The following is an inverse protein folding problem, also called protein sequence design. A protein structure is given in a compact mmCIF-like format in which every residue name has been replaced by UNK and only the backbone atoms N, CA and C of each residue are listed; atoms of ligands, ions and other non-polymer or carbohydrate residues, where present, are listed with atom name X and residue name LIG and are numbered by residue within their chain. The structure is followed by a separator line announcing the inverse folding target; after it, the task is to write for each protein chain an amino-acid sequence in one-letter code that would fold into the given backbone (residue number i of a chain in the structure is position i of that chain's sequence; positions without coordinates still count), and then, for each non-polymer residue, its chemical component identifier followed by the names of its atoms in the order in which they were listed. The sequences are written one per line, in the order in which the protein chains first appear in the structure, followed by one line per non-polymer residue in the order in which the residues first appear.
data_IF_960778829784
#
_entry.id   IF_960778829784
#
_cell.length_a   1.000
_cell.length_b   1.000
_cell.length_c   1.000
_cell.angle_alpha   90.00
_cell.angle_beta   90.00
_cell.angle_gamma   90.00
#
_symmetry.space_group_name_H-M   'P 1'
#
loop_
_entity.id
_entity.type
_entity.pdbx_description
1 polymer ?
#
# COMPACT_ATOMS: atom_id res chain seq x y z
N UNK A 1 51.53 59.67 35.29
CA UNK A 1 50.32 59.65 33.83
C UNK A 1 48.59 60.01 33.96
N UNK A 2 48.45 61.00 34.22
CA UNK A 2 47.95 62.18 33.83
C UNK A 2 46.93 61.87 33.34
N UNK A 3 45.85 63.08 34.17
CA UNK A 3 44.42 63.33 33.84
C UNK A 3 43.53 62.83 32.93
N UNK A 4 42.02 63.17 33.32
CA UNK A 4 41.31 63.73 34.39
C UNK A 4 39.69 63.98 33.85
N UNK A 5 38.89 64.57 34.62
CA UNK A 5 37.71 64.49 34.92
C UNK A 5 36.83 65.09 33.35
N UNK A 6 35.40 65.33 33.48
CA UNK A 6 34.72 65.58 34.22
C UNK A 6 33.07 64.88 34.65
N UNK A 7 32.21 64.98 35.80
CA UNK A 7 30.99 64.80 35.47
C UNK A 7 30.65 66.70 35.15
N UNK A 8 29.48 66.61 34.35
CA UNK A 8 28.33 68.13 34.37
C UNK A 8 26.99 67.42 33.55
N UNK A 9 26.13 67.70 34.08
CA UNK A 9 24.61 67.85 33.65
C UNK A 9 24.47 69.16 33.27
N UNK A 10 23.17 69.80 32.77
CA UNK A 10 22.18 69.00 32.33
C UNK A 10 22.17 69.96 30.66
N UNK A 11 20.97 69.79 30.30
CA UNK A 11 19.93 70.73 29.68
C UNK A 11 19.44 70.48 28.16
N UNK A 12 18.27 70.38 28.01
CA UNK A 12 17.04 70.99 27.30
C UNK A 12 17.23 71.43 26.04
N UNK A 13 17.48 70.59 24.09
CA UNK A 13 16.68 70.55 23.49
C UNK A 13 15.97 69.86 22.34
N UNK A 14 15.14 70.17 22.37
CA UNK A 14 13.45 70.40 21.97
C UNK A 14 13.81 69.61 20.14
N UNK A 15 13.97 68.52 19.84
CA UNK A 15 13.95 68.73 18.37
C UNK A 15 13.13 67.17 17.50
N UNK A 16 11.93 67.82 17.35
CA UNK A 16 11.00 66.47 17.38
C UNK A 16 11.40 66.19 15.74
N UNK A 17 10.75 65.11 15.68
CA UNK A 17 10.11 64.45 14.33
C UNK A 17 11.55 63.48 13.23
N UNK A 18 11.42 62.88 12.77
CA UNK A 18 10.78 61.43 12.87
C UNK A 18 10.52 60.00 12.60
N UNK A 19 9.88 59.27 12.49
CA UNK A 19 9.86 57.86 12.03
C UNK A 19 11.15 56.55 11.70
N UNK A 20 11.23 56.17 12.12
CA UNK A 20 11.62 54.31 11.64
C UNK A 20 11.31 53.10 12.85
N UNK A 21 10.17 52.91 13.07
CA UNK A 21 9.69 52.00 13.58
C UNK A 21 9.77 50.49 12.89
N UNK A 22 10.91 49.82 13.07
CA UNK A 22 11.82 48.64 12.66
C UNK A 22 11.29 47.53 13.17
N UNK A 23 9.91 47.33 13.21
CA UNK A 23 9.51 46.19 13.95
C UNK A 23 9.70 45.38 12.68
N UNK A 24 10.87 43.79 13.38
CA UNK A 24 10.88 43.19 12.95
C UNK A 24 9.63 41.30 13.29
N UNK A 25 8.95 42.04 11.49
CA UNK A 25 8.17 40.46 11.57
C UNK A 25 8.93 39.33 11.49
N UNK A 26 9.08 38.34 12.73
CA UNK A 26 9.07 37.15 12.81
C UNK A 26 8.39 36.65 11.45
N UNK A 27 8.82 36.08 10.28
CA UNK A 27 8.80 35.48 9.56
C UNK A 27 8.16 34.12 10.12
N UNK A 28 7.17 33.55 10.32
CA UNK A 28 7.01 32.19 10.65
C UNK A 28 7.06 31.50 9.14
N UNK A 29 8.33 30.62 8.58
CA UNK A 29 8.37 29.64 7.80
C UNK A 29 7.28 28.59 8.34
N UNK A 30 6.02 28.89 8.61
CA UNK A 30 4.99 27.48 7.79
C UNK A 30 6.10 26.55 6.85
N UNK A 31 6.51 25.37 7.21
CA UNK A 31 6.80 24.92 6.53
C UNK A 31 5.64 23.81 6.05
N UNK A 32 5.41 24.51 4.69
CA UNK A 32 3.83 23.36 4.23
C UNK A 32 4.92 22.19 3.57
N UNK A 33 4.62 21.06 4.40
CA UNK A 33 4.74 20.03 4.14
C UNK A 33 3.91 19.31 3.58
N UNK A 34 3.55 18.72 2.54
CA UNK A 34 2.39 18.47 2.19
C UNK A 34 1.33 18.08 3.08
N UNK A 35 -0.15 17.68 2.45
CA UNK A 35 -1.29 17.62 3.29
C UNK A 35 -1.28 15.70 2.99
N UNK A 36 -0.50 15.23 3.55
CA UNK A 36 -0.91 13.51 3.59
C UNK A 36 -1.87 13.26 4.62
N UNK A 37 -3.50 13.13 4.39
CA UNK A 37 -4.20 12.96 5.22
C UNK A 37 -3.51 11.77 5.85
N UNK A 38 -3.38 11.14 6.86
CA UNK A 38 -2.69 10.51 8.17
C UNK A 38 -3.87 8.90 8.20
N UNK A 39 -3.08 7.87 7.96
CA UNK A 39 -3.84 7.00 8.72
C UNK A 39 -4.18 6.68 9.57
N UNK A 40 -5.01 6.27 10.43
CA UNK A 40 -5.91 6.76 11.70
C UNK A 40 -6.02 4.89 11.54
N UNK A 41 -5.87 4.51 10.62
CA UNK A 41 -6.44 2.44 11.34
C UNK A 41 -5.23 1.65 11.24
N UNK A 42 -5.29 0.77 12.00
CA UNK A 42 -3.93 -0.60 11.78
C UNK A 42 -4.06 -1.18 10.04
N UNK A 43 -2.68 -1.34 9.51
CA UNK A 43 -3.23 -1.93 8.29
C UNK A 43 -2.70 -3.36 8.93
N UNK A 44 -3.48 -4.38 8.18
CA UNK A 44 -4.03 -5.63 8.85
C UNK A 44 -2.70 -6.42 8.74
N UNK A 45 -2.52 -7.48 9.44
CA UNK A 45 -1.74 -8.42 9.53
C UNK A 45 -2.18 -10.08 8.71
N UNK A 46 -2.93 -9.96 8.08
CA UNK A 46 -3.76 -10.89 7.56
C UNK A 46 -4.96 -10.33 6.23
N UNK A 47 -4.48 -11.18 5.24
CA UNK A 47 -5.10 -10.41 3.68
C UNK A 47 -6.17 -11.63 3.84
N UNK A 48 -7.89 -11.88 3.43
CA UNK A 48 -8.47 -13.12 3.15
C UNK A 48 -8.68 -14.21 3.45
N UNK A 49 -8.29 -14.86 4.83
CA UNK A 49 -7.48 -15.75 6.06
C UNK A 49 -6.29 -15.82 6.00
N UNK A 50 -5.38 -15.74 5.21
CA UNK A 50 -3.90 -15.79 4.77
C UNK A 50 -3.07 -14.41 5.60
N UNK A 51 -2.02 -15.19 6.25
CA UNK A 51 -1.18 -14.34 7.54
C UNK A 51 -0.22 -13.89 6.60
N UNK A 52 0.02 -12.52 6.72
CA UNK A 52 1.03 -11.36 5.63
C UNK A 52 1.45 -10.64 6.38
N UNK A 53 2.82 -9.98 6.25
CA UNK A 53 3.34 -8.70 7.15
C UNK A 53 2.00 -7.59 6.63
N UNK A 54 1.85 -6.67 7.75
CA UNK A 54 1.48 -5.65 7.53
C UNK A 54 2.25 -4.67 6.59
N UNK A 55 3.54 -4.30 6.79
CA UNK A 55 4.70 -4.02 5.98
C UNK A 55 4.55 -4.37 4.44
N UNK A 56 3.83 -5.36 3.62
CA UNK A 56 3.99 -5.15 2.76
C UNK A 56 2.02 -5.10 2.03
N UNK A 57 1.50 -4.51 2.53
CA UNK A 57 0.09 -4.29 2.46
C UNK A 57 0.10 -2.20 2.81
N UNK A 58 1.25 -1.69 3.71
CA UNK A 58 1.08 -0.60 4.07
C UNK A 58 1.14 0.31 2.69
N UNK A 59 2.08 -0.06 1.89
CA UNK A 59 2.17 1.13 0.56
C UNK A 59 0.96 0.91 -0.34
N UNK A 60 -0.07 0.09 -0.37
CA UNK A 60 -0.93 -0.18 -1.53
C UNK A 60 -2.26 0.70 -0.64
N UNK A 61 -2.36 1.28 0.51
CA UNK A 61 -2.89 0.79 1.43
C UNK A 61 -3.11 2.33 1.38
N UNK A 62 -4.57 3.09 1.10
CA UNK A 62 -4.35 4.96 1.35
C UNK A 62 -4.67 5.02 3.03
N UNK A 63 -4.75 6.96 2.75
CA UNK A 63 -4.79 7.45 4.12
C UNK A 63 -6.42 6.65 4.42
N UNK A 64 -6.95 7.36 5.72
CA UNK A 64 -8.33 7.11 5.57
C UNK A 64 -8.30 7.01 7.82
N UNK A 65 -9.81 6.12 7.75
CA UNK A 65 -10.11 5.76 9.18
C UNK A 65 -10.04 4.23 9.85
N UNK A 66 -10.32 3.88 8.58
CA UNK A 66 -11.70 2.44 8.80
C UNK A 66 -11.11 1.59 7.89
N UNK A 67 -10.36 0.38 7.81
CA UNK A 67 -10.02 -0.64 7.36
C UNK A 67 -10.55 -1.78 7.68
N UNK A 68 -11.50 -2.20 6.65
CA UNK A 68 -12.32 -4.01 6.21
C UNK A 68 -11.79 -4.34 5.48
N UNK A 69 -11.69 -5.83 5.75
CA UNK A 69 -11.16 -7.14 5.42
C UNK A 69 -12.96 -7.84 5.08
N UNK A 70 -13.46 -7.79 3.93
CA UNK A 70 -14.51 -8.28 3.49
C UNK A 70 -14.18 -9.91 2.96
N UNK A 71 -14.43 -11.11 4.00
CA UNK A 71 -14.50 -12.21 3.58
C UNK A 71 -15.41 -12.89 2.73
N UNK A 72 -15.41 -13.24 1.62
CA UNK A 72 -16.31 -14.17 0.55
C UNK A 72 -16.79 -15.38 1.14
N UNK A 73 -18.18 -15.47 1.11
CA UNK A 73 -18.23 -16.96 1.55
C UNK A 73 -18.23 -17.86 0.55
N UNK A 74 -16.77 -18.65 1.20
CA UNK A 74 -16.63 -19.82 0.06
C UNK A 74 -17.73 -20.51 -0.60
N UNK A 75 -18.28 -20.47 -1.80
CA UNK A 75 -18.42 -21.81 -2.36
C UNK A 75 -17.73 -22.54 -3.03
N UNK A 76 -17.64 -24.19 -2.90
CA UNK A 76 -16.94 -25.04 -3.31
C UNK A 76 -17.08 -24.97 -4.72
N UNK A 77 -15.75 -25.17 -4.86
CA UNK A 77 -15.55 -24.77 -7.08
C UNK A 77 -16.00 -23.22 -7.66
N UNK A 78 -16.09 -22.50 -6.57
CA UNK A 78 -16.11 -20.90 -7.55
C UNK A 78 -14.97 -20.08 -7.25
N UNK A 79 -15.13 -19.08 -8.26
CA UNK A 79 -13.67 -18.38 -7.37
C UNK A 79 -14.19 -17.45 -6.34
N UNK A 80 -13.24 -17.27 -5.50
CA UNK A 80 -13.51 -17.10 -4.28
C UNK A 80 -13.30 -15.06 -4.68
N UNK A 81 -13.55 -14.22 -4.25
CA UNK A 81 -13.71 -12.85 -4.26
C UNK A 81 -13.35 -12.02 -2.67
N UNK A 82 -12.19 -11.90 -2.12
CA UNK A 82 -12.29 -10.95 -0.99
C UNK A 82 -11.78 -9.27 -1.32
N UNK A 83 -12.61 -8.85 -0.21
CA UNK A 83 -11.93 -6.78 -0.78
C UNK A 83 -11.07 -6.74 0.55
N UNK A 84 -10.72 -5.67 0.08
CA UNK A 84 -10.14 -4.35 1.56
C UNK A 84 -10.61 -2.96 0.89
N UNK A 85 -11.68 -2.85 1.98
CA UNK A 85 -12.29 -1.39 1.75
C UNK A 85 -11.38 -0.69 2.78
N UNK A 86 -11.44 0.57 2.32
CA UNK A 86 -10.89 1.62 3.49
C UNK A 86 -12.19 2.94 3.37
N UNK A 87 -12.53 3.05 4.37
CA UNK A 87 -13.35 4.13 4.48
C UNK A 87 -14.69 3.65 3.84
N UNK A 88 -15.02 2.62 3.34
CA UNK A 88 -16.05 1.84 2.58
C UNK A 88 -15.66 1.83 1.32
N UNK A 89 -14.67 2.57 0.72
CA UNK A 89 -14.46 2.01 -0.77
C UNK A 89 -13.20 1.02 -0.76
N UNK A 90 -13.79 0.21 -1.98
CA UNK A 90 -12.83 -0.55 -2.20
C UNK A 90 -11.53 -0.51 -2.45
N UNK A 91 -10.04 -0.97 -2.06
CA UNK A 91 -8.70 -0.49 -2.57
C UNK A 91 -8.08 -1.59 -3.07
N UNK A 92 -8.35 -2.83 -2.22
CA UNK A 92 -7.96 -3.81 -3.07
C UNK A 92 -8.68 -5.14 -3.29
N UNK A 93 -8.82 -6.15 -4.12
CA UNK A 93 -9.19 -6.91 -4.11
C UNK A 93 -8.31 -8.65 -4.57
N UNK A 94 -8.49 -9.51 -3.82
CA UNK A 94 -8.00 -11.30 -4.14
C UNK A 94 -8.82 -11.75 -4.43
N UNK A 95 -8.52 -12.60 -5.78
CA UNK A 95 -9.30 -13.40 -6.17
C UNK A 95 -9.10 -14.79 -6.37
N UNK A 96 -9.41 -15.86 -6.01
CA UNK A 96 -8.76 -17.08 -6.05
C UNK A 96 -9.57 -18.37 -6.55
N UNK A 97 -9.33 -18.70 -8.02
CA UNK A 97 -9.92 -20.13 -8.80
C UNK A 97 -9.07 -20.77 -9.68
N UNK A 98 -9.58 -22.12 -8.64
CA UNK A 98 -8.76 -23.11 -9.23
C UNK A 98 -9.40 -23.62 -10.83
N UNK A 99 -7.98 -23.82 -11.62
CA UNK A 99 -7.81 -23.82 -13.09
C UNK A 99 -7.42 -25.40 -13.66
N UNK A 100 -7.72 -25.51 -14.87
CA UNK A 100 -6.75 -26.48 -15.42
C UNK A 100 -5.51 -26.02 -15.58
N UNK A 101 -4.71 -27.21 -15.33
CA UNK A 101 -3.25 -26.65 -15.10
C UNK A 101 -2.82 -26.20 -16.28
N UNK A 102 -1.27 -25.36 -16.07
CA UNK A 102 -0.69 -25.33 -17.43
C UNK A 102 -0.71 -23.86 -18.01
N UNK A 103 -1.62 -22.98 -17.46
CA UNK A 103 -1.73 -21.04 -17.74
C UNK A 103 -0.56 -21.15 -17.20
N UNK A 104 0.31 -19.92 -17.71
CA UNK A 104 1.03 -18.86 -17.26
C UNK A 104 0.35 -17.92 -16.74
N UNK A 105 1.16 -17.17 -15.38
CA UNK A 105 0.51 -15.89 -15.23
C UNK A 105 0.67 -14.79 -15.60
N UNK A 106 1.32 -15.01 -16.41
CA UNK A 106 1.41 -13.71 -17.81
C UNK A 106 0.05 -13.72 -18.62
N UNK A 107 -0.33 -15.06 -19.23
CA UNK A 107 -1.40 -15.05 -20.00
C UNK A 107 -2.60 -14.32 -19.08
N UNK A 108 -2.71 -15.28 -17.96
CA UNK A 108 -3.72 -14.03 -17.23
C UNK A 108 -4.06 -13.07 -17.06
N UNK A 109 -2.59 -12.46 -16.66
CA UNK A 109 -2.89 -11.15 -16.74
C UNK A 109 -3.29 -10.31 -17.73
N UNK A 110 -2.48 -10.77 -18.69
CA UNK A 110 -3.19 -10.11 -20.71
C UNK A 110 -4.18 -10.74 -20.77
N UNK A 111 -4.86 -11.57 -20.74
CA UNK A 111 -6.39 -12.02 -21.45
C UNK A 111 -7.08 -11.75 -20.07
N UNK A 112 -7.14 -12.18 -19.02
CA UNK A 112 -8.51 -11.67 -17.71
C UNK A 112 -8.36 -10.14 -17.60
N UNK A 113 -7.15 -9.71 -17.52
CA UNK A 113 -7.03 -8.59 -17.27
C UNK A 113 -7.07 -7.04 -17.59
N UNK A 114 -6.32 -7.71 -18.86
CA UNK A 114 -5.91 -6.69 -20.06
C UNK A 114 -4.86 -6.00 -19.48
N UNK A 115 -3.92 -6.53 -18.59
CA UNK A 115 -2.42 -6.24 -18.24
C UNK A 115 -2.01 -5.50 -19.46
N UNK A 116 -1.08 -4.65 -19.40
CA UNK A 116 -0.59 -3.98 -21.04
C UNK A 116 1.23 -4.45 -20.60
N UNK A 117 1.69 -5.02 -20.90
CA UNK A 117 3.47 -5.94 -20.48
C UNK A 117 3.91 -6.02 -19.54
N UNK A 118 2.82 -6.83 -18.74
CA UNK A 118 3.33 -7.58 -17.13
C UNK A 118 4.54 -8.33 -16.92
N UNK A 119 5.26 -7.80 -16.25
CA UNK A 119 6.34 -7.65 -15.97
C UNK A 119 6.33 -9.57 -15.15
N UNK A 120 7.14 -10.74 -14.85
CA UNK A 120 6.96 -12.21 -14.91
C UNK A 120 8.23 -12.17 -13.56
N UNK A 121 7.82 -12.77 -12.69
CA UNK A 121 8.76 -13.20 -11.39
C UNK A 121 8.66 -15.08 -11.57
N UNK A 122 9.28 -15.61 -10.28
CA UNK A 122 9.22 -16.88 -10.43
C UNK A 122 9.17 -18.26 -11.26
N UNK A 123 10.18 -18.70 -12.02
CA UNK A 123 9.94 -19.05 -13.41
C UNK A 123 8.21 -19.17 -14.15
N UNK A 124 7.87 -17.58 -13.92
CA UNK A 124 6.66 -17.64 -14.60
C UNK A 124 5.69 -17.61 -13.94
N UNK A 125 5.71 -18.30 -12.83
CA UNK A 125 4.51 -18.08 -11.57
C UNK A 125 3.88 -17.27 -11.34
N UNK A 126 4.40 -16.30 -11.63
CA UNK A 126 4.00 -14.41 -10.84
C UNK A 126 4.68 -13.78 -12.63
N UNK A 127 3.06 -13.09 -12.18
CA UNK A 127 3.04 -11.81 -13.28
C UNK A 127 2.80 -10.44 -12.54
N UNK A 128 2.64 -9.44 -13.32
CA UNK A 128 2.52 -8.00 -12.02
C UNK A 128 2.44 -6.95 -13.21
N UNK A 129 1.98 -6.16 -12.80
CA UNK A 129 1.88 -4.38 -13.09
C UNK A 129 1.93 -3.53 -11.84
N UNK A 130 1.91 -2.46 -11.75
CA UNK A 130 1.70 -1.76 -10.50
C UNK A 130 -0.29 -1.59 -10.07
N UNK A 131 -0.59 -2.16 -10.39
CA UNK A 131 -2.23 -2.36 -10.72
C UNK A 131 -2.95 -3.24 -10.11
N UNK A 132 -2.36 -4.59 -10.83
CA UNK A 132 -2.77 -5.93 -11.14
C UNK A 132 -1.36 -7.18 -10.98
N UNK A 133 -1.72 -8.33 -9.89
CA UNK A 133 -0.63 -9.12 -10.22
C UNK A 133 -1.28 -10.88 -10.10
N UNK A 134 -0.92 -11.29 -10.22
CA UNK A 134 -1.42 -13.05 -10.79
C UNK A 134 -0.39 -13.91 -10.20
N UNK A 135 -0.55 -14.62 -9.67
CA UNK A 135 0.46 -15.57 -8.91
C UNK A 135 -0.40 -17.17 -9.62
N UNK A 136 0.73 -18.69 -9.30
CA UNK A 136 0.02 -19.59 -10.14
C UNK A 136 0.49 -21.03 -8.77
N UNK A 137 -0.41 -21.39 -8.00
CA UNK A 137 0.26 -22.33 -7.08
C UNK A 137 -0.20 -23.48 -7.76
N UNK A 138 0.99 -24.21 -8.03
CA UNK A 138 0.74 -25.70 -8.68
C UNK A 138 0.35 -26.57 -8.01
N UNK A 139 -0.42 -27.61 -7.87
CA UNK A 139 -0.84 -28.44 -7.55
C UNK A 139 -0.56 -29.71 -7.74
N UNK A 140 -0.83 -29.51 -9.07
CA UNK A 140 -0.97 -30.93 -9.90
C UNK A 140 0.45 -31.89 -9.63
N UNK A 141 1.28 -31.27 -9.04
CA UNK A 141 2.32 -31.84 -8.57
C UNK A 141 2.60 -33.34 -7.58
N UNK A 142 0.59 -33.28 -7.05
CA UNK A 142 0.52 -33.90 -5.79
C UNK A 142 -0.55 -35.49 -6.35
N UNK A 143 -0.53 -35.66 -8.12
CA UNK A 143 -1.07 -36.63 -8.78
C UNK A 143 -3.17 -36.48 -8.42
N UNK A 144 -3.22 -36.76 -6.87
CA UNK A 144 -4.51 -36.57 -6.71
C UNK A 144 -5.26 -35.11 -7.08
N UNK A 145 -5.26 -34.17 -7.36
CA UNK A 145 -5.43 -33.06 -7.40
C UNK A 145 -4.84 -32.97 -9.12
N UNK A 146 -6.18 -32.11 -9.90
CA UNK A 146 -6.23 -32.28 -11.26
C UNK A 146 -5.96 -30.51 -11.55
N UNK A 147 -6.34 -29.90 -10.42
CA UNK A 147 -6.46 -28.34 -11.16
C UNK A 147 -5.15 -27.45 -10.29
N UNK A 148 -4.60 -26.30 -10.91
CA UNK A 148 -3.89 -25.23 -10.19
C UNK A 148 -4.58 -24.48 -9.50
N UNK A 149 -3.99 -23.74 -8.77
CA UNK A 149 -4.60 -22.42 -8.15
C UNK A 149 -4.05 -21.00 -8.48
N UNK A 150 -5.20 -20.24 -9.18
CA UNK A 150 -4.88 -19.10 -9.69
C UNK A 150 -4.97 -17.84 -8.52
N UNK A 151 -4.20 -16.64 -7.80
CA UNK A 151 -4.36 -16.12 -7.04
C UNK A 151 -3.89 -14.56 -8.21
N UNK A 152 -5.33 -13.97 -8.10
CA UNK A 152 -5.06 -12.61 -8.39
C UNK A 152 -5.21 -11.49 -7.57
N UNK A 153 -4.47 -10.36 -7.54
CA UNK A 153 -4.63 -9.22 -6.28
C UNK A 153 -5.03 -8.18 -7.77
N UNK A 154 -5.53 -7.42 -7.40
CA UNK A 154 -6.30 -6.08 -7.79
C UNK A 154 -5.82 -5.07 -7.08
N UNK A 155 -5.34 -3.50 -7.37
CA UNK A 155 -5.63 -2.62 -6.63
C UNK A 155 -6.40 -1.37 -7.49
N UNK A 156 -7.20 -0.80 -6.36
CA UNK A 156 -8.32 0.28 -7.36
C UNK A 156 -8.26 1.29 -6.24
N UNK A 157 -8.22 2.28 -7.10
CA UNK A 157 -8.98 3.91 -7.02
C UNK A 157 -9.49 3.73 -5.53
N UNK A 158 -9.35 5.02 -4.02
CA UNK A 158 -8.25 5.66 -3.75
C UNK A 158 -6.68 4.37 -3.75
N UNK A 159 -6.65 3.34 -3.51
CA UNK A 159 -5.33 2.69 -3.01
C UNK A 159 -4.37 2.94 -3.86
N UNK A 160 -3.62 2.86 -3.86
CA UNK A 160 -2.14 3.47 -3.82
C UNK A 160 -1.64 1.85 -5.46
N UNK A 161 -1.40 2.73 -6.43
CA UNK A 161 -0.73 1.79 -7.57
C UNK A 161 0.89 1.88 -7.00
N UNK A 162 1.29 0.41 -7.10
CA UNK A 162 2.55 0.56 -6.61
C UNK A 162 3.51 -1.27 -7.11
N UNK A 163 4.34 -1.34 -8.40
CA UNK A 163 4.54 -2.40 -8.90
C UNK A 163 5.36 -3.33 -7.91
N UNK A 164 6.26 -2.18 -7.22
CA UNK A 164 7.24 -3.33 -6.04
C UNK A 164 6.79 -3.69 -5.25
N UNK A 165 5.66 -2.90 -4.45
CA UNK A 165 4.68 -3.14 -3.44
C UNK A 165 3.64 -3.87 -3.74
N UNK A 166 3.28 -4.18 -5.15
CA UNK A 166 2.58 -5.64 -5.43
C UNK A 166 2.98 -6.69 -6.34
N UNK A 167 3.72 -6.65 -6.50
CA UNK A 167 5.19 -7.68 -6.77
C UNK A 167 5.27 -8.58 -4.84
N UNK A 168 5.93 -7.71 -4.44
CA UNK A 168 6.04 -8.01 -2.79
C UNK A 168 4.77 -8.68 -1.97
N UNK A 169 3.87 -8.35 -2.13
CA UNK A 169 2.44 -8.87 -1.96
C UNK A 169 1.83 -10.13 -2.48
N UNK A 170 1.83 -10.07 -3.57
CA UNK A 170 1.59 -11.61 -4.23
C UNK A 170 2.38 -12.71 -4.31
N UNK A 171 3.84 -12.71 -3.96
CA UNK A 171 4.88 -13.44 -3.69
C UNK A 171 4.39 -13.72 -2.62
N UNK A 172 4.42 -13.31 -1.42
CA UNK A 172 4.38 -13.54 0.24
C UNK A 172 3.49 -13.85 0.21
N UNK A 173 1.84 -13.18 -0.20
CA UNK A 173 0.46 -14.34 -0.07
C UNK A 173 0.97 -15.42 -0.95
N UNK A 174 1.42 -15.61 -2.04
CA UNK A 174 1.54 -16.85 -2.51
C UNK A 174 2.18 -18.01 -1.61
N UNK A 175 3.55 -17.41 -1.09
CA UNK A 175 4.33 -18.66 0.08
C UNK A 175 3.57 -18.69 0.95
N UNK A 176 2.70 -17.60 1.44
CA UNK A 176 1.75 -18.09 2.56
C UNK A 176 0.66 -19.01 2.54
N UNK A 177 -0.16 -18.78 1.42
CA UNK A 177 -0.58 -19.63 1.36
C UNK A 177 -0.63 -21.22 0.83
N UNK A 178 0.41 -21.72 0.21
CA UNK A 178 1.18 -22.99 -0.18
C UNK A 178 0.99 -23.50 1.34
N UNK A 179 1.20 -22.78 2.44
CA UNK A 179 1.25 -23.19 3.83
C UNK A 179 0.17 -23.69 4.54
N UNK A 180 -1.09 -22.76 3.87
CA UNK A 180 -2.38 -23.20 4.11
C UNK A 180 -3.52 -24.88 3.62
N UNK A 181 -1.98 -25.37 2.95
CA UNK A 181 -2.50 -26.76 2.18
C UNK A 181 -3.39 -26.44 0.81
N UNK A 182 -3.52 -25.18 0.24
CA UNK A 182 -4.90 -25.17 -0.76
C UNK A 182 -4.96 -26.10 -1.85
N UNK A 183 -4.46 -26.66 -1.95
CA UNK A 183 -4.53 -28.34 -2.75
C UNK A 183 -4.99 -29.65 -2.23
N UNK A 184 -5.28 -29.72 -0.78
CA UNK A 184 -5.92 -30.76 -0.37
C UNK A 184 -7.36 -30.69 -0.72
N UNK A 185 -7.77 -31.65 -1.51
CA UNK A 185 -9.31 -32.51 -1.77
C UNK A 185 -9.54 -31.96 -0.27
N UNK A 186 -10.74 -31.18 0.00
CA UNK A 186 -11.65 -31.16 1.12
C UNK A 186 -12.40 -32.45 1.17
N UNK A 187 -12.38 -33.26 1.86
CA UNK A 187 -13.39 -34.76 1.64
C UNK A 187 -14.03 -33.96 2.63
N UNK A 188 -15.57 -34.17 1.58
CA UNK A 188 -16.93 -33.69 2.57
C UNK A 188 -17.47 -35.02 3.73
#
# INVERSE_FOLDING_TARGET
MELGKPSLRPARGVRLLPLAAVTAVMAAAAAGCGDSAEREYAVPSSLCGIHIKAATLTPLLPPGKHVAVKPDNPVPDAITTCEVAVDKKVVLSVERERREPGAAARDIAVDQLSAHDPKSAAARTIAYTDSAAVSITRCTAQEVVKEDISTVIRVFEPGHKDESALKNLITEYTEALKKSSPCEVKSG
#
